data_IF_620954608448
#
_entry.id   IF_620954608448
#
_cell.length_a   1.000
_cell.length_b   1.000
_cell.length_c   1.000
_cell.angle_alpha   90.00
_cell.angle_beta   90.00
_cell.angle_gamma   90.00
#
_symmetry.space_group_name_H-M   'P 1'
#
loop_
_entity.id
_entity.type
_entity.pdbx_description
1 polymer ?
#
# COMPACT_ATOMS: atom_id res chain seq x y z
N UNK A 1 6.27 -42.17 2.68
CA UNK A 1 7.31 -41.01 3.47
C UNK A 1 6.45 -39.38 3.17
N UNK A 2 5.74 -39.28 4.21
CA UNK A 2 5.13 -37.61 3.91
C UNK A 2 6.10 -36.89 4.60
N UNK A 3 6.44 -36.03 3.51
CA UNK A 3 6.94 -34.59 3.57
C UNK A 3 6.90 -33.94 4.81
N UNK A 4 7.37 -33.43 5.85
CA UNK A 4 6.54 -32.44 6.45
C UNK A 4 6.79 -31.03 5.97
N UNK A 5 5.90 -30.32 5.88
CA UNK A 5 5.43 -29.10 6.23
C UNK A 5 6.49 -28.40 6.34
N UNK A 6 7.63 -27.76 5.30
CA UNK A 6 8.74 -26.60 5.95
C UNK A 6 8.13 -25.47 6.86
N UNK A 7 8.55 -25.25 8.18
CA UNK A 7 8.22 -23.83 8.73
C UNK A 7 8.69 -22.76 8.42
N UNK A 8 8.62 -22.14 7.30
CA UNK A 8 8.83 -20.95 6.67
C UNK A 8 8.23 -19.55 8.08
N UNK A 9 9.27 -20.13 9.15
CA UNK A 9 8.86 -18.63 9.95
C UNK A 9 10.09 -17.57 9.38
N UNK A 10 9.87 -16.88 8.58
CA UNK A 10 10.49 -15.51 8.42
C UNK A 10 9.65 -14.78 9.46
N UNK A 11 9.78 -13.84 9.89
CA UNK A 11 9.25 -12.49 10.69
C UNK A 11 9.11 -11.82 9.39
N UNK A 12 8.03 -11.73 8.93
CA UNK A 12 7.50 -10.86 7.92
C UNK A 12 7.45 -9.73 8.46
N UNK A 13 8.53 -9.28 8.51
CA UNK A 13 8.74 -7.90 8.66
C UNK A 13 7.61 -6.78 8.18
N UNK A 14 6.82 -6.45 8.51
CA UNK A 14 5.63 -5.59 8.72
C UNK A 14 5.97 -4.46 7.26
N UNK A 15 5.25 -3.88 6.18
CA UNK A 15 5.69 -3.22 5.11
C UNK A 15 5.29 -2.19 5.95
N UNK A 16 4.83 -1.58 6.42
CA UNK A 16 4.14 -0.31 7.10
C UNK A 16 4.72 -0.48 8.69
N UNK A 17 5.11 1.12 8.89
CA UNK A 17 6.38 0.99 10.03
C UNK A 17 5.62 1.48 11.26
N UNK A 18 5.11 1.60 12.16
CA UNK A 18 4.55 1.86 12.93
C UNK A 18 4.56 3.24 12.83
N UNK A 19 2.95 4.07 12.92
CA UNK A 19 2.90 5.55 12.81
C UNK A 19 2.69 5.47 11.41
N UNK A 20 2.82 5.14 10.61
CA UNK A 20 2.37 5.18 9.04
C UNK A 20 0.62 4.98 9.21
N UNK A 21 0.35 5.60 8.12
CA UNK A 21 -1.13 5.57 7.89
C UNK A 21 -1.80 4.13 6.77
N UNK A 22 -2.80 4.22 7.14
CA UNK A 22 -3.49 2.92 6.70
C UNK A 22 -3.55 2.49 5.01
N UNK A 23 -3.39 1.33 4.64
CA UNK A 23 -3.04 1.59 3.17
C UNK A 23 -3.93 1.78 2.59
N UNK A 24 -5.42 2.27 2.65
CA UNK A 24 -6.39 2.49 2.29
C UNK A 24 -6.93 4.23 3.34
N UNK A 25 -8.01 4.59 2.64
CA UNK A 25 -8.85 5.29 3.75
C UNK A 25 -10.51 5.02 2.72
N UNK A 26 -10.98 4.86 4.12
CA UNK A 26 -12.85 5.30 3.58
C UNK A 26 -13.08 6.90 3.45
N UNK A 27 -13.75 7.15 2.33
CA UNK A 27 -14.27 8.34 2.10
C UNK A 27 -15.57 8.36 1.84
N UNK A 28 -17.30 9.07 2.98
CA UNK A 28 -18.67 9.01 2.65
C UNK A 28 -19.34 7.77 3.55
N UNK A 29 -18.23 6.72 4.31
CA UNK A 29 -18.84 5.61 4.95
C UNK A 29 -20.24 5.28 5.26
N UNK A 30 -20.83 6.12 5.15
CA UNK A 30 -21.87 6.66 5.85
C UNK A 30 -23.33 6.60 4.81
N UNK A 31 -22.70 6.69 3.89
CA UNK A 31 -23.16 7.24 2.48
C UNK A 31 -24.83 5.87 1.90
N UNK A 32 -25.75 6.36 1.40
CA UNK A 32 -26.57 5.11 1.16
C UNK A 32 -27.23 5.47 -0.23
N UNK A 33 -26.01 6.14 -1.04
CA UNK A 33 -26.10 6.03 -2.58
C UNK A 33 -26.35 4.33 -3.04
N UNK A 34 -26.58 4.25 -4.68
CA UNK A 34 -26.29 2.99 -4.69
C UNK A 34 -24.82 2.62 -5.43
N UNK A 35 -24.07 3.75 -5.57
CA UNK A 35 -23.03 4.21 -5.97
C UNK A 35 -21.89 3.59 -5.22
N UNK A 36 -20.51 2.44 -5.57
CA UNK A 36 -19.60 2.81 -4.86
C UNK A 36 -18.71 2.85 -5.77
N UNK A 37 -17.74 4.03 -5.11
CA UNK A 37 -16.39 4.85 -6.18
C UNK A 37 -15.43 4.05 -5.49
N UNK A 38 -14.40 3.13 -6.42
CA UNK A 38 -13.02 2.40 -6.17
C UNK A 38 -11.66 3.52 -6.78
N UNK A 39 -10.64 3.61 -6.04
CA UNK A 39 -9.44 4.21 -6.67
C UNK A 39 -8.46 3.58 -6.23
N UNK A 40 -7.90 3.03 -7.19
CA UNK A 40 -6.15 2.47 -6.20
C UNK A 40 -5.20 2.95 -6.63
N UNK A 41 -5.17 3.95 -7.54
CA UNK A 41 -3.78 4.90 -7.68
C UNK A 41 -3.74 6.01 -6.76
N UNK A 42 -5.09 6.23 -5.69
CA UNK A 42 -5.27 7.85 -5.28
C UNK A 42 -4.05 8.26 -4.54
N UNK A 43 -2.97 7.85 -4.19
CA UNK A 43 -1.55 8.28 -3.63
C UNK A 43 -0.68 8.05 -4.00
N UNK A 44 0.68 9.24 -4.27
CA UNK A 44 1.81 8.79 -4.66
C UNK A 44 3.05 8.13 -3.32
N UNK A 45 2.28 7.69 -2.61
CA UNK A 45 2.95 7.55 -0.79
C UNK A 45 3.54 6.14 -0.74
N UNK A 46 4.45 6.20 -0.61
CA UNK A 46 5.66 4.58 -0.36
C UNK A 46 5.96 4.65 1.27
N UNK A 47 5.34 3.30 1.60
CA UNK A 47 5.76 2.65 3.10
C UNK A 47 7.39 2.84 3.20
N UNK A 48 7.47 3.27 4.04
CA UNK A 48 9.16 3.62 4.75
C UNK A 48 9.84 2.75 4.55
N UNK A 49 9.30 1.58 4.70
CA UNK A 49 10.48 0.56 4.56
C UNK A 49 11.02 0.55 2.92
N UNK A 50 10.62 1.15 2.15
CA UNK A 50 11.01 1.07 0.45
C UNK A 50 11.83 2.05 0.39
N UNK A 51 11.95 3.56 0.95
CA UNK A 51 12.43 4.62 0.51
C UNK A 51 11.69 5.03 -0.69
N UNK A 52 13.01 5.22 -1.56
CA UNK A 52 12.39 6.28 -2.95
C UNK A 52 12.38 5.24 -3.97
N UNK A 53 12.96 3.69 -3.57
CA UNK A 53 12.58 2.66 -4.19
C UNK A 53 13.53 3.17 -5.94
N UNK A 54 14.84 4.09 -5.55
CA UNK A 54 15.55 4.55 -6.43
C UNK A 54 15.01 5.42 -7.16
N UNK A 55 14.11 6.13 -7.03
CA UNK A 55 12.93 7.04 -8.06
C UNK A 55 13.33 8.73 -7.38
N UNK A 56 13.64 9.50 -8.50
CA UNK A 56 13.69 11.11 -7.95
C UNK A 56 12.81 11.75 -7.45
N UNK A 57 12.67 13.05 -7.28
CA UNK A 57 11.66 14.02 -6.10
C UNK A 57 10.24 13.43 -7.19
N UNK A 58 11.15 14.39 -8.70
CA UNK A 58 10.02 14.73 -9.79
C UNK A 58 9.41 13.53 -10.23
N UNK A 59 9.90 12.54 -10.14
CA UNK A 59 9.42 10.72 -11.07
C UNK A 59 8.53 10.33 -9.70
N UNK A 60 8.37 10.40 -8.73
CA UNK A 60 7.70 9.84 -7.54
C UNK A 60 6.69 10.94 -7.44
N UNK A 61 6.43 12.14 -7.90
CA UNK A 61 5.53 13.34 -7.92
C UNK A 61 4.35 12.93 -9.44
N UNK A 62 5.20 12.20 -10.41
CA UNK A 62 4.35 12.40 -11.59
C UNK A 62 3.18 10.66 -11.75
N UNK A 63 2.96 10.92 -12.73
CA UNK A 63 1.63 9.94 -13.44
C UNK A 63 2.45 8.44 -13.02
N UNK A 64 3.62 8.32 -12.75
CA UNK A 64 3.99 7.06 -12.61
C UNK A 64 4.16 6.41 -10.97
N UNK A 65 3.22 7.45 -10.04
CA UNK A 65 3.47 6.99 -9.22
C UNK A 65 1.83 7.05 -8.36
N UNK A 66 0.87 7.73 -9.26
CA UNK A 66 -0.54 8.03 -9.20
C UNK A 66 -1.10 8.95 -10.18
N UNK A 67 -2.82 8.48 -10.26
CA UNK A 67 -3.26 9.04 -11.44
C UNK A 67 -3.62 10.20 -11.31
N UNK A 68 -2.94 11.43 -11.92
CA UNK A 68 -3.33 12.55 -11.66
C UNK A 68 -3.92 13.17 -13.00
#
# INVERSE_FOLDING_TARGET
MFLKPKDNKRPQKLLLASGEAAPFIVRNEASNHPVVLVCDHASDRFPRSLGSMGLDRATRQSHLAIDI
#
